data_IF_563030581833
#
_entry.id   IF_563030581833
#
_cell.length_a   1.000
_cell.length_b   1.000
_cell.length_c   1.000
_cell.angle_alpha   90.00
_cell.angle_beta   90.00
_cell.angle_gamma   90.00
#
_symmetry.space_group_name_H-M   'P 1'
#
loop_
_entity.id
_entity.type
_entity.pdbx_description
1 polymer ?
#
# COMPACT_ATOMS: atom_id res chain seq x y z
N UNK A 1 -15.38 -5.64 23.02
CA UNK A 1 -15.02 -4.69 23.14
C UNK A 1 -13.42 -4.93 22.62
N UNK A 2 -12.54 -5.62 23.92
CA UNK A 2 -11.01 -5.40 23.62
C UNK A 2 -10.53 -6.66 22.64
N UNK A 3 -11.22 -7.52 22.04
CA UNK A 3 -11.11 -8.41 21.39
C UNK A 3 -10.69 -7.46 19.51
N UNK A 4 -11.63 -6.93 19.23
CA UNK A 4 -11.59 -5.84 18.11
C UNK A 4 -10.17 -5.33 18.27
N UNK A 5 -9.79 -4.56 19.13
CA UNK A 5 -9.01 -3.86 19.59
C UNK A 5 -7.70 -4.65 19.23
N UNK A 6 -7.32 -5.76 19.68
CA UNK A 6 -6.45 -6.90 19.66
C UNK A 6 -5.99 -7.23 17.83
N UNK A 7 -7.64 -7.55 17.22
CA UNK A 7 -7.23 -8.16 15.97
C UNK A 7 -6.25 -6.83 15.10
N UNK A 8 -6.87 -5.66 15.19
CA UNK A 8 -6.55 -4.24 14.67
C UNK A 8 -5.51 -4.22 15.13
N UNK A 9 -4.75 -4.29 16.07
CA UNK A 9 -3.26 -4.03 16.13
C UNK A 9 -2.63 -5.46 15.51
N UNK A 10 -3.03 -6.33 15.64
CA UNK A 10 -2.28 -7.83 14.90
C UNK A 10 -2.12 -7.41 13.52
N UNK A 11 -3.50 -6.86 12.88
CA UNK A 11 -3.15 -6.19 11.66
C UNK A 11 -1.94 -5.36 11.63
N UNK A 12 -2.26 -4.23 11.85
CA UNK A 12 -1.29 -2.97 11.74
C UNK A 12 0.26 -3.86 12.43
N UNK A 13 0.29 -4.53 12.78
CA UNK A 13 1.57 -5.42 12.71
C UNK A 13 1.62 -6.21 12.12
N UNK A 14 1.18 -6.76 11.30
CA UNK A 14 1.63 -7.91 10.42
C UNK A 14 1.59 -6.74 8.89
N UNK A 15 1.20 -6.31 8.50
CA UNK A 15 1.10 -5.01 7.66
C UNK A 15 2.41 -3.94 7.23
N UNK A 16 2.79 -3.87 8.87
CA UNK A 16 4.12 -2.69 9.12
C UNK A 16 5.04 -3.11 7.45
N UNK A 17 5.36 -3.82 7.52
CA UNK A 17 6.46 -4.08 5.96
C UNK A 17 6.23 -3.61 5.18
N UNK A 18 5.13 -3.79 4.55
CA UNK A 18 3.95 -2.81 3.23
C UNK A 18 3.66 -1.19 3.55
N UNK A 19 3.37 -1.16 4.98
CA UNK A 19 3.37 0.44 5.00
C UNK A 19 4.59 1.39 4.70
N UNK A 20 5.69 0.83 5.29
CA UNK A 20 6.89 1.56 5.65
C UNK A 20 7.22 1.51 3.84
N UNK A 21 6.79 0.59 3.10
CA UNK A 21 7.55 0.84 1.54
C UNK A 21 6.65 1.81 1.10
N UNK A 22 5.47 1.57 1.57
CA UNK A 22 4.29 2.80 0.75
C UNK A 22 4.90 3.80 0.99
N UNK A 23 4.93 3.84 2.07
CA UNK A 23 4.72 5.20 2.65
C UNK A 23 6.59 5.91 2.20
N UNK A 24 7.44 5.23 2.13
CA UNK A 24 8.68 5.57 1.57
C UNK A 24 8.68 5.14 0.33
N UNK A 25 7.69 5.52 -0.17
CA UNK A 25 7.67 5.63 -1.86
C UNK A 25 6.51 6.92 -1.79
N UNK A 26 5.71 6.91 -0.91
CA UNK A 26 5.05 8.08 -1.25
C UNK A 26 5.54 9.43 -1.05
N UNK A 27 6.91 9.55 0.23
CA UNK A 27 7.61 10.49 0.93
C UNK A 27 8.56 10.88 -0.11
N UNK A 28 8.81 9.53 -0.98
CA UNK A 28 9.98 10.10 -2.18
C UNK A 28 9.26 10.65 -3.03
N UNK A 29 8.12 10.48 -4.03
CA UNK A 29 7.49 10.93 -4.84
C UNK A 29 7.14 12.59 -4.24
N UNK A 30 6.43 12.55 -3.26
CA UNK A 30 6.36 14.30 -2.72
C UNK A 30 7.87 15.19 -2.68
N UNK A 31 9.01 14.54 -2.27
CA UNK A 31 9.88 15.15 -1.99
C UNK A 31 10.66 15.63 -3.54
N UNK A 32 9.91 14.78 -4.68
CA UNK A 32 10.13 14.83 -5.99
C UNK A 32 9.31 15.95 -6.78
N UNK A 33 8.52 16.88 -6.03
CA UNK A 33 7.30 17.86 -6.29
C UNK A 33 5.93 16.82 -7.80
N UNK A 34 6.05 15.52 -7.86
CA UNK A 34 5.03 15.05 -8.59
C UNK A 34 3.89 14.37 -7.50
N UNK A 35 3.01 14.60 -8.37
CA UNK A 35 1.74 13.75 -7.49
C UNK A 35 2.24 12.59 -7.32
N UNK A 36 1.79 11.76 -5.66
CA UNK A 36 1.79 10.29 -5.37
C UNK A 36 1.10 9.86 -5.95
N UNK A 37 1.55 8.61 -6.59
CA UNK A 37 0.50 7.86 -7.42
C UNK A 37 1.32 6.52 -6.86
N UNK A 38 0.89 5.11 -6.47
CA UNK A 38 0.97 3.93 -6.34
C UNK A 38 1.08 3.27 -7.70
N UNK A 39 1.70 2.12 -7.96
CA UNK A 39 2.01 1.63 -9.12
C UNK A 39 2.43 0.36 -8.66
N UNK A 40 1.82 -0.63 -8.71
CA UNK A 40 1.92 -1.98 -8.57
C UNK A 40 2.86 -2.78 -9.17
N UNK A 41 3.98 -2.03 -10.47
CA UNK A 41 4.20 -3.21 -11.30
C UNK A 41 6.10 -2.78 -10.08
N UNK A 42 6.17 -1.59 -9.71
CA UNK A 42 7.31 -1.37 -9.04
C UNK A 42 7.40 -1.99 -7.70
N UNK A 43 6.56 -3.09 -7.21
CA UNK A 43 6.72 -3.67 -6.31
C UNK A 43 6.54 -4.71 -6.59
N UNK A 44 7.28 -5.86 -7.06
CA UNK A 44 6.78 -7.01 -7.01
C UNK A 44 6.93 -7.90 -6.32
N UNK A 45 6.75 -7.69 -5.18
CA UNK A 45 6.41 -7.95 -3.62
C UNK A 45 5.41 -8.05 -2.90
N UNK A 46 4.71 -6.58 -3.33
CA UNK A 46 3.08 -6.66 -2.81
C UNK A 46 2.13 -6.96 -4.45
N UNK A 47 2.95 -6.86 -5.10
CA UNK A 47 1.53 -6.89 -6.86
C UNK A 47 1.10 -8.19 -6.40
N UNK A 48 1.34 -9.16 -6.02
CA UNK A 48 0.52 -10.77 -6.27
C UNK A 48 -0.21 -10.75 -4.53
N UNK A 49 0.17 -9.85 -3.93
CA UNK A 49 -1.17 -9.40 -2.33
C UNK A 49 -2.19 -9.09 -2.82
N UNK A 50 -2.38 -8.28 -3.94
CA UNK A 50 -3.71 -7.40 -4.22
C UNK A 50 -4.53 -8.32 -4.98
N UNK A 51 -5.63 -7.88 -4.50
CA UNK A 51 -6.68 -8.91 -5.80
C UNK A 51 -6.87 -8.33 -6.58
N UNK A 52 -7.12 -9.06 -7.90
CA UNK A 52 -7.67 -8.86 -9.34
C UNK A 52 -7.93 -7.64 -9.66
N UNK A 53 -7.38 -6.59 -10.38
CA UNK A 53 -8.59 -5.86 -10.96
C UNK A 53 -8.60 -4.06 -9.57
N UNK A 54 -8.13 -4.37 -8.41
CA UNK A 54 -8.06 -3.62 -7.50
C UNK A 54 -7.29 -2.19 -7.77
N UNK A 55 -6.18 -2.17 -8.25
CA UNK A 55 -5.42 -1.05 -8.62
C UNK A 55 -5.41 -0.88 -10.12
N UNK A 56 -6.12 -2.03 -10.72
CA UNK A 56 -5.82 -1.89 -12.42
C UNK A 56 -6.13 -0.02 -12.92
N UNK A 57 -5.18 0.38 -13.52
CA UNK A 57 -5.39 2.04 -13.93
C UNK A 57 -6.65 1.74 -15.57
N UNK A 58 -7.29 1.14 -16.41
CA UNK A 58 -7.38 0.50 -17.30
C UNK A 58 -8.99 1.02 -17.29
N UNK A 59 -9.42 1.58 -15.97
CA UNK A 59 -10.81 1.98 -15.92
C UNK A 59 -10.78 3.54 -15.75
N UNK A 60 -10.57 4.07 -16.43
CA UNK A 60 -10.48 5.73 -16.30
C UNK A 60 -10.15 5.94 -17.82
N UNK A 61 -10.63 5.69 -18.87
CA UNK A 61 -11.52 6.36 -19.92
C UNK A 61 -12.63 7.16 -19.90
#
# INVERSE_FOLDING_TARGET
>A
MACMAITNLTAILLLSPVVHTLARDYLRQRKLGVRPQFDPQRFPDIEPQLAPDTWDASLRD
#
